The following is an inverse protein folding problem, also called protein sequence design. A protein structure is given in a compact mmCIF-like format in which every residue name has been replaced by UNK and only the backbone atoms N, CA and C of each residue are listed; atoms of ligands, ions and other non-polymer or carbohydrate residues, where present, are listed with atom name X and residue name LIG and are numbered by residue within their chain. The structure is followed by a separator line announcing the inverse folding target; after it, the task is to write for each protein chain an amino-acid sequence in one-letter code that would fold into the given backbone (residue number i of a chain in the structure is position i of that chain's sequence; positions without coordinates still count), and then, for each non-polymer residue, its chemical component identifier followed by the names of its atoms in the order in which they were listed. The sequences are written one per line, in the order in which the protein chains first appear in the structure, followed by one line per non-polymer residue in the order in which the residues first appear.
data_IF_791240339465
#
_entry.id   IF_791240339465
#
_cell.length_a   1.000
_cell.length_b   1.000
_cell.length_c   1.000
_cell.angle_alpha   90.00
_cell.angle_beta   90.00
_cell.angle_gamma   90.00
#
_symmetry.space_group_name_H-M   'P 1'
#
loop_
_entity.id
_entity.type
_entity.pdbx_description
1 polymer ?
#
# COMPACT_ATOMS: atom_id res chain seq x y z
N UNK A 1 -0.65 13.47 10.31
CA UNK A 1 -1.96 14.64 9.58
C UNK A 1 -2.51 13.06 8.97
N UNK A 2 -3.86 12.76 9.10
CA UNK A 2 -4.10 11.82 8.71
C UNK A 2 -5.56 12.45 7.28
N UNK A 3 -4.92 11.78 6.00
CA UNK A 3 -5.76 12.27 4.99
C UNK A 3 -7.36 11.32 4.75
N UNK A 4 -7.80 12.04 4.79
CA UNK A 4 -9.48 11.51 4.38
C UNK A 4 -9.48 11.22 3.17
N UNK A 5 -8.87 9.99 2.89
CA UNK A 5 -9.20 9.37 1.58
C UNK A 5 -10.82 8.94 1.17
N UNK A 6 -11.38 9.79 0.14
CA UNK A 6 -12.38 9.02 -0.20
C UNK A 6 -12.42 7.80 -0.38
N UNK A 7 -13.90 6.58 -0.17
CA UNK A 7 -14.11 5.60 -0.20
C UNK A 7 -12.87 4.99 -1.54
N UNK A 8 -13.65 5.79 -2.82
CA UNK A 8 -13.19 5.49 -4.15
C UNK A 8 -11.14 5.34 -4.06
N UNK A 9 -10.88 5.95 -3.34
CA UNK A 9 -9.45 5.78 -3.39
C UNK A 9 -8.97 5.19 -2.27
N UNK A 10 -9.50 4.44 -1.45
CA UNK A 10 -9.72 3.59 -0.39
C UNK A 10 -9.41 1.88 -1.20
N UNK A 11 -10.14 1.63 -2.27
CA UNK A 11 -10.66 0.96 -2.86
C UNK A 11 -9.83 0.86 -3.90
N UNK A 12 -9.30 1.68 -4.45
CA UNK A 12 -8.11 1.80 -5.58
C UNK A 12 -6.51 1.37 -4.95
N UNK A 13 -6.36 1.61 -3.68
CA UNK A 13 -5.66 1.73 -2.91
C UNK A 13 -5.30 0.00 -3.11
N UNK A 14 -6.44 -0.85 -2.21
CA UNK A 14 -6.69 -1.91 -2.18
C UNK A 14 -6.48 -2.72 -3.60
N UNK A 15 -7.15 -2.42 -4.67
CA UNK A 15 -7.03 -2.92 -6.17
C UNK A 15 -5.37 -3.05 -6.91
N UNK A 16 -4.88 -1.96 -6.34
CA UNK A 16 -3.86 -1.92 -6.19
C UNK A 16 -2.71 -3.03 -5.60
N UNK A 17 -3.30 -2.97 -4.18
CA UNK A 17 -2.20 -3.69 -3.70
C UNK A 17 -2.67 -5.69 -4.23
N UNK A 18 -3.78 -5.89 -4.60
CA UNK A 18 -4.65 -6.75 -5.23
C UNK A 18 -3.56 -7.35 -6.41
N UNK A 19 -3.66 -6.46 -6.83
CA UNK A 19 -2.79 -6.31 -8.24
C UNK A 19 -1.27 -6.70 -8.58
N UNK A 20 -0.43 -6.73 -6.60
CA UNK A 20 0.70 -6.81 -6.98
C UNK A 20 1.84 -5.77 -6.76
N UNK A 21 1.09 -4.10 -6.65
CA UNK A 21 1.44 -3.23 -6.37
C UNK A 21 2.52 -3.39 -4.71
N UNK A 22 3.37 -2.68 -4.20
CA UNK A 22 3.39 -2.75 -2.73
C UNK A 22 3.09 -1.47 -2.75
N UNK A 23 2.90 -1.49 -1.50
CA UNK A 23 2.58 -0.16 -0.09
C UNK A 23 3.09 0.69 -0.48
N UNK A 24 4.26 0.85 -1.06
CA UNK A 24 5.12 1.93 -1.26
C UNK A 24 5.00 2.74 -2.92
N UNK A 25 5.11 1.81 -3.93
CA UNK A 25 4.64 2.38 -5.11
C UNK A 25 3.24 2.56 -5.15
N UNK A 26 1.83 2.03 -4.33
CA UNK A 26 0.74 2.76 -3.88
C UNK A 26 0.94 3.88 -3.41
N UNK A 27 1.75 4.61 -2.29
CA UNK A 27 2.12 5.43 -1.37
C UNK A 27 2.45 6.37 -2.91
N UNK A 28 3.23 6.48 -3.61
CA UNK A 28 3.51 7.10 -4.52
C UNK A 28 3.28 7.49 -5.70
N UNK A 29 2.09 6.34 -6.02
CA UNK A 29 1.36 6.63 -6.57
C UNK A 29 -0.27 7.80 -6.52
N UNK A 30 -0.60 7.33 -5.31
CA UNK A 30 -1.52 8.09 -4.78
C UNK A 30 -0.76 9.80 -4.32
N UNK A 31 0.46 9.88 -3.88
CA UNK A 31 0.52 10.80 -3.12
C UNK A 31 0.83 10.70 -1.50
N UNK A 32 0.09 9.42 -0.64
CA UNK A 32 0.14 9.16 0.57
C UNK A 32 1.38 8.42 0.92
N UNK A 33 1.69 8.48 2.95
CA UNK A 33 2.71 8.19 3.31
C UNK A 33 1.76 6.81 3.49
N UNK A 34 3.20 5.68 3.73
CA UNK A 34 2.86 4.32 3.65
C UNK A 34 2.29 4.01 5.06
N UNK A 35 2.06 4.59 5.77
CA UNK A 35 1.45 4.44 7.12
C UNK A 35 -0.10 5.10 6.91
N UNK A 36 -0.74 5.72 5.93
CA UNK A 36 -1.76 5.77 5.74
C UNK A 36 -2.22 4.50 4.80
N UNK A 37 -1.53 4.26 3.94
CA UNK A 37 -1.74 2.89 3.02
C UNK A 37 -2.24 1.92 4.03
N UNK A 38 -1.31 1.51 5.02
CA UNK A 38 -1.43 0.75 6.05
C UNK A 38 -3.06 1.07 6.89
N UNK A 39 -2.69 2.24 7.37
CA UNK A 39 -4.06 2.30 8.27
C UNK A 39 -5.40 1.80 7.22
N UNK A 40 -5.65 2.30 6.07
CA UNK A 40 -6.83 2.14 4.75
C UNK A 40 -6.87 0.84 5.11
N UNK A 41 -5.85 -0.18 4.81
CA UNK A 41 -5.74 -1.82 4.67
C UNK A 41 -6.09 -2.25 5.93
N UNK A 42 -5.78 -1.94 7.26
CA UNK A 42 -6.05 -2.78 8.31
C UNK A 42 -7.50 -1.84 8.54
N UNK A 43 -8.49 -0.61 7.88
CA UNK A 43 -9.84 -0.57 8.33
C UNK A 43 -10.62 -1.20 7.30
N UNK A 44 -9.82 -2.05 6.49
CA UNK A 44 -11.19 -2.60 5.32
C UNK A 44 -10.54 -4.23 5.11
N UNK A 45 -9.84 -4.35 6.27
CA UNK A 45 -9.86 -5.76 7.28
C UNK A 45 -8.57 -6.33 6.40
N UNK A 46 -8.11 -5.73 5.15
CA UNK A 46 -7.41 -6.13 4.35
C UNK A 46 -6.12 -6.79 5.34
N UNK A 47 -5.76 -7.62 6.38
CA UNK A 47 -4.28 -8.04 6.53
C UNK A 47 -3.11 -8.27 6.20
N UNK A 48 -2.57 -7.29 6.40
CA UNK A 48 -1.04 -7.39 5.39
C UNK A 48 -0.68 -8.73 6.17
N UNK A 49 -0.60 -10.01 5.07
CA UNK A 49 -0.17 -10.66 5.50
C UNK A 49 1.12 -11.25 5.48
N UNK A 50 1.73 -11.42 6.64
CA UNK A 50 3.31 -11.41 6.88
C UNK A 50 3.60 -12.64 5.17
N UNK A 51 4.31 -11.88 4.12
CA UNK A 51 4.34 -12.59 3.00
C UNK A 51 5.05 -13.70 3.22
N UNK A 52 4.63 -14.70 3.01
CA UNK A 52 6.25 -15.77 3.46
C UNK A 52 7.38 -15.10 2.21
N UNK A 53 8.47 -14.85 2.69
CA UNK A 53 9.14 -14.30 1.94
C UNK A 53 9.12 -14.91 0.82
N UNK A 54 9.10 -13.93 -0.23
CA UNK A 54 8.99 -14.10 -1.66
C UNK A 54 10.74 -14.21 -1.34
N UNK A 55 11.44 -14.84 -2.13
CA UNK A 55 12.66 -14.81 -2.61
C UNK A 55 12.64 -13.75 -3.79
N UNK A 56 13.32 -12.68 -4.37
CA UNK A 56 13.67 -12.08 -5.33
C UNK A 56 12.14 -10.97 -5.87
N UNK A 57 12.24 -9.91 -5.12
CA UNK A 57 11.31 -8.40 -5.42
C UNK A 57 12.73 -7.52 -5.38
N UNK A 58 13.44 -8.07 -5.99
CA UNK A 58 14.52 -6.27 -6.20
C UNK A 58 13.92 -5.32 -7.36
N UNK A 59 13.17 -4.75 -6.15
CA UNK A 59 12.90 -3.11 -7.40
C UNK A 59 12.32 -2.39 -5.92
N UNK A 60 13.83 -2.40 -4.61
CA UNK A 60 13.90 -0.81 -4.20
C UNK A 60 14.35 -0.06 -5.06
N UNK A 61 13.45 1.23 -5.10
CA UNK A 61 14.04 2.75 -5.87
C UNK A 61 15.08 2.79 -4.82
N UNK A 62 16.42 3.21 -5.03
CA UNK A 62 17.61 3.81 -4.08
C UNK A 62 16.93 4.67 -3.79
N UNK A 63 16.27 4.80 -2.01
CA UNK A 63 15.99 6.04 -1.22
C UNK A 63 17.47 6.19 -0.47
N UNK A 64 18.22 7.12 -1.53
CA UNK A 64 19.22 8.46 -0.66
C UNK A 64 18.39 8.26 0.75
#
# INVERSE_FOLDING_TARGET
MQVRLDAKEELEVIAAYLSGLTVYEIGARFGIHRTTVSAIMQRHGVMMRRAPKRPYQLRTPPTD
#
